data_IF_061088025993
#
_entry.id   IF_061088025993
#
_cell.length_a   1.000
_cell.length_b   1.000
_cell.length_c   1.000
_cell.angle_alpha   90.00
_cell.angle_beta   90.00
_cell.angle_gamma   90.00
#
_symmetry.space_group_name_H-M   'P 1'
#
loop_
_entity.id
_entity.type
_entity.pdbx_description
1 polymer ?
#
# COMPACT_ATOMS: atom_id res chain seq x y z
N UNK A 1 -20.71 -19.84 61.48
CA UNK A 1 -21.46 -18.59 61.02
C UNK A 1 -20.29 -18.38 59.70
N UNK A 2 -20.28 -19.17 58.59
CA UNK A 2 -20.74 -18.54 57.20
C UNK A 2 -19.69 -18.43 56.57
N UNK A 3 -18.62 -19.36 56.26
CA UNK A 3 -18.80 -19.36 54.81
C UNK A 3 -18.73 -18.04 54.05
N UNK A 4 -17.37 -17.95 52.87
CA UNK A 4 -17.35 -17.67 51.75
C UNK A 4 -16.39 -18.37 50.78
N UNK A 5 -15.81 -19.31 50.17
CA UNK A 5 -14.92 -19.42 49.23
C UNK A 5 -15.00 -18.45 47.93
N UNK A 6 -13.90 -18.14 47.30
CA UNK A 6 -14.01 -17.58 46.46
C UNK A 6 -12.47 -17.68 46.13
N UNK A 7 -11.46 -18.29 45.41
CA UNK A 7 -11.54 -18.77 44.47
C UNK A 7 -11.80 -18.12 42.80
N UNK A 8 -10.49 -18.96 42.16
CA UNK A 8 -10.01 -18.33 40.81
C UNK A 8 -8.88 -16.97 40.46
N UNK A 9 -7.83 -17.43 40.14
CA UNK A 9 -7.47 -17.97 38.80
C UNK A 9 -7.39 -16.52 37.71
N UNK A 10 -5.84 -16.84 37.81
CA UNK A 10 -5.37 -16.21 36.22
C UNK A 10 -5.43 -16.82 35.26
N UNK A 11 -5.43 -17.07 33.99
CA UNK A 11 -4.76 -15.77 33.26
C UNK A 11 -5.70 -15.96 32.05
N UNK A 12 -5.57 -14.55 31.22
CA UNK A 12 -5.83 -14.44 29.76
C UNK A 12 -6.92 -13.13 29.48
N UNK A 13 -6.52 -12.21 29.47
CA UNK A 13 -6.56 -11.03 28.85
C UNK A 13 -5.57 -10.71 27.20
N UNK A 14 -5.51 -12.44 27.03
CA UNK A 14 -4.68 -12.23 25.19
C UNK A 14 -5.94 -11.65 24.50
N UNK A 15 -5.87 -9.99 24.57
CA UNK A 15 -5.59 -9.10 23.85
C UNK A 15 -5.29 -9.01 22.59
N UNK A 16 -4.87 -10.16 21.95
CA UNK A 16 -3.91 -10.41 20.43
C UNK A 16 -4.92 -9.71 19.79
N UNK A 17 -4.96 -8.56 19.73
CA UNK A 17 -5.83 -7.54 18.55
C UNK A 17 -4.68 -7.79 17.58
N UNK A 18 -4.38 -8.75 16.87
CA UNK A 18 -3.63 -9.90 15.59
C UNK A 18 -4.50 -8.63 14.95
N UNK A 19 -3.97 -7.44 14.40
CA UNK A 19 -4.60 -6.66 12.79
C UNK A 19 -4.02 -8.04 11.95
N UNK A 20 -5.30 -8.93 11.77
CA UNK A 20 -4.73 -9.92 10.70
C UNK A 20 -4.24 -8.96 9.53
N UNK A 21 -2.92 -9.84 8.99
CA UNK A 21 -2.73 -8.86 7.86
C UNK A 21 -3.63 -8.14 6.99
N UNK A 22 -4.23 -7.09 6.70
CA UNK A 22 -5.06 -6.38 5.66
C UNK A 22 -4.41 -6.07 4.57
N UNK A 23 -3.21 -6.26 4.87
CA UNK A 23 -2.47 -6.99 2.80
C UNK A 23 -3.03 -8.08 2.92
N UNK A 24 -5.06 -8.30 2.55
CA UNK A 24 -4.94 -8.83 1.17
C UNK A 24 -4.78 -7.59 -0.19
N UNK A 25 -3.31 -8.02 -0.73
CA UNK A 25 -2.92 -7.15 -1.55
C UNK A 25 -3.94 -6.14 -2.34
N UNK A 26 -3.53 -5.09 -1.83
CA UNK A 26 -5.01 -3.54 -2.65
C UNK A 26 -4.68 -3.82 -4.18
N UNK A 27 -5.79 -3.61 -4.89
CA UNK A 27 -5.95 -3.31 -5.84
C UNK A 27 -4.32 -2.51 -6.91
N UNK A 28 -4.25 -1.47 -5.89
CA UNK A 28 -3.36 -0.40 -5.94
C UNK A 28 -2.10 -0.87 -5.52
N UNK A 29 -1.62 -1.94 -4.96
CA UNK A 29 -0.47 -2.87 -4.52
C UNK A 29 -0.04 -4.16 -5.90
N UNK A 30 -1.44 -4.41 -6.25
CA UNK A 30 -0.93 -5.42 -7.71
C UNK A 30 -0.68 -4.66 -8.69
N UNK A 31 -1.13 -3.38 -8.86
CA UNK A 31 -1.00 -2.18 -9.94
C UNK A 31 0.09 -1.97 -9.84
N UNK A 32 0.91 -1.56 -8.52
CA UNK A 32 2.35 -1.52 -8.35
C UNK A 32 3.48 -2.29 -8.87
N UNK A 33 3.10 -3.49 -8.38
CA UNK A 33 3.56 -4.73 -9.14
C UNK A 33 3.61 -5.05 -10.35
N UNK A 34 2.49 -4.95 -11.60
CA UNK A 34 2.81 -5.02 -12.65
C UNK A 34 3.21 -3.70 -13.34
N UNK A 35 2.85 -2.73 -12.62
CA UNK A 35 3.80 -1.50 -13.53
C UNK A 35 5.27 -1.76 -12.82
N UNK A 36 6.04 -2.00 -12.02
CA UNK A 36 7.35 -2.76 -12.05
C UNK A 36 7.62 -3.55 -12.63
N UNK A 37 7.07 -4.86 -13.44
CA UNK A 37 7.15 -5.64 -14.32
C UNK A 37 7.13 -5.22 -15.68
N UNK A 38 6.40 -4.18 -15.53
CA UNK A 38 6.09 -3.88 -17.30
C UNK A 38 7.17 -2.77 -17.37
N UNK A 39 7.69 -1.98 -16.07
CA UNK A 39 8.83 -1.32 -16.65
C UNK A 39 10.18 -2.35 -16.84
N UNK A 40 10.34 -3.52 -16.41
CA UNK A 40 11.55 -4.61 -16.09
C UNK A 40 11.45 -5.02 -17.83
N UNK A 41 10.61 -5.37 -18.10
CA UNK A 41 9.92 -5.89 -19.54
C UNK A 41 10.25 -4.87 -20.82
N UNK A 42 10.75 -3.38 -20.33
CA UNK A 42 10.81 -2.39 -21.18
C UNK A 42 9.24 -1.81 -21.68
N UNK A 43 8.39 -2.36 -21.10
CA UNK A 43 6.99 -1.75 -21.72
C UNK A 43 6.37 -0.56 -21.14
N UNK A 44 7.01 -0.25 -21.69
CA UNK A 44 6.62 1.48 -21.47
C UNK A 44 5.19 1.93 -21.23
N UNK A 45 4.31 1.79 -22.09
CA UNK A 45 3.32 2.00 -22.52
C UNK A 45 2.04 1.14 -21.85
N UNK A 46 2.48 0.28 -21.68
CA UNK A 46 1.35 -0.56 -20.15
C UNK A 46 1.66 -0.20 -19.03
N UNK A 47 3.08 0.23 -18.82
CA UNK A 47 3.91 0.75 -17.41
C UNK A 47 2.50 2.60 -17.23
N UNK A 48 2.55 3.34 -18.62
CA UNK A 48 2.45 4.76 -18.34
C UNK A 48 0.24 4.44 -17.81
N UNK A 49 -0.44 3.30 -18.60
CA UNK A 49 -2.20 3.21 -17.99
C UNK A 49 -1.64 2.45 -17.00
N UNK A 50 -1.02 1.79 -16.29
CA UNK A 50 -1.19 0.83 -15.08
C UNK A 50 -0.94 2.51 -14.17
N UNK A 51 -0.03 3.80 -14.37
CA UNK A 51 -0.05 4.52 -13.76
C UNK A 51 -1.34 5.43 -13.31
N UNK A 52 -1.64 5.61 -14.62
CA UNK A 52 -2.92 6.30 -14.84
C UNK A 52 -3.91 5.88 -14.35
N UNK A 53 -4.33 4.72 -14.17
CA UNK A 53 -5.37 3.94 -13.54
C UNK A 53 -5.18 3.91 -11.67
N UNK A 54 -4.27 3.80 -11.30
CA UNK A 54 -3.44 3.86 -10.24
C UNK A 54 -3.92 5.23 -9.54
N UNK A 55 -3.39 6.43 -10.20
CA UNK A 55 -3.71 7.94 -10.17
C UNK A 55 -4.99 8.11 -10.02
N UNK A 56 -6.04 7.41 -11.45
CA UNK A 56 -7.37 7.87 -11.10
C UNK A 56 -8.05 7.36 -9.70
N UNK A 57 -7.77 6.06 -8.91
CA UNK A 57 -8.22 5.40 -8.03
C UNK A 57 -7.60 5.80 -6.65
N UNK A 58 -6.66 6.90 -6.59
CA UNK A 58 -5.85 7.38 -5.68
C UNK A 58 -6.83 8.86 -5.33
N UNK A 59 -6.94 9.36 -6.52
CA UNK A 59 -7.51 10.91 -7.08
C UNK A 59 -8.73 10.85 -6.94
N UNK A 60 -10.09 9.44 -7.01
CA UNK A 60 -11.63 9.55 -7.10
C UNK A 60 -11.59 10.00 -5.51
N UNK A 61 -12.21 10.92 -5.46
CA UNK A 61 -13.15 11.80 -3.96
C UNK A 61 -12.56 10.96 -2.81
N UNK A 62 -11.96 11.28 -1.78
CA UNK A 62 -11.59 10.66 -0.73
C UNK A 62 -12.72 10.81 0.28
N UNK A 63 -12.95 9.52 0.80
CA UNK A 63 -14.31 9.88 1.40
C UNK A 63 -13.80 9.91 3.28
N UNK A 64 -12.47 9.74 3.42
CA UNK A 64 -12.09 10.30 4.63
C UNK A 64 -10.44 11.10 4.63
N UNK A 65 -9.63 11.45 5.46
CA UNK A 65 -8.50 12.53 5.51
C UNK A 65 -7.45 11.32 5.93
N UNK A 66 -7.20 9.85 5.62
CA UNK A 66 -6.54 9.24 5.96
C UNK A 66 -4.92 9.64 6.00
N UNK A 67 -3.61 8.98 6.59
CA UNK A 67 -2.77 9.24 6.55
C UNK A 67 -2.28 7.81 5.91
N UNK A 68 -2.95 7.02 5.23
CA UNK A 68 -2.15 6.47 4.14
C UNK A 68 -2.55 7.24 2.56
N UNK A 69 -3.24 8.23 2.26
CA UNK A 69 -3.13 8.91 1.20
C UNK A 69 -2.02 9.52 1.17
N UNK A 70 -1.30 10.35 2.16
CA UNK A 70 0.16 10.72 2.40
C UNK A 70 0.89 9.71 1.66
N UNK A 71 1.28 8.87 2.08
CA UNK A 71 1.88 7.58 1.50
C UNK A 71 1.74 7.29 0.27
N UNK A 72 0.12 7.12 -0.18
CA UNK A 72 -0.30 6.38 -1.43
C UNK A 72 0.60 7.93 -2.65
N UNK A 73 0.31 8.82 -2.22
CA UNK A 73 0.96 10.05 -3.11
C UNK A 73 2.06 9.79 -3.23
N UNK A 74 2.86 9.49 -2.63
CA UNK A 74 4.22 9.47 -2.62
C UNK A 74 4.39 8.57 -3.42
N UNK A 75 3.98 7.27 -2.84
CA UNK A 75 4.46 5.93 -3.75
C UNK A 75 4.34 6.04 -5.83
N UNK A 76 2.83 7.07 -5.98
CA UNK A 76 2.61 7.59 -7.02
C UNK A 76 3.50 8.46 -7.75
N UNK A 77 3.78 9.23 -7.06
CA UNK A 77 5.06 10.24 -7.66
C UNK A 77 6.14 9.60 -7.53
N UNK A 78 6.76 8.84 -6.63
CA UNK A 78 8.23 8.06 -7.26
C UNK A 78 7.81 6.77 -8.12
N UNK A 79 6.99 5.96 -8.87
CA UNK A 79 6.57 5.74 -9.68
C UNK A 79 6.54 5.96 -10.73
N UNK A 80 5.98 7.38 -10.68
CA UNK A 80 6.14 8.24 -11.81
C UNK A 80 7.39 9.00 -12.25
N UNK A 81 8.40 9.17 -11.54
CA UNK A 81 10.02 9.61 -11.70
C UNK A 81 10.36 8.27 -12.04
N UNK A 82 10.46 6.71 -11.64
CA UNK A 82 11.40 5.69 -12.19
C UNK A 82 10.38 5.79 -13.76
N UNK A 83 9.26 5.70 -13.94
CA UNK A 83 9.39 5.56 -15.31
C UNK A 83 9.78 7.02 -16.67
N UNK A 84 9.79 7.85 -15.63
CA UNK A 84 10.70 8.81 -16.19
C UNK A 84 11.67 8.28 -17.13
N UNK A 85 12.74 8.55 -16.04
CA UNK A 85 14.08 8.09 -16.07
C UNK A 85 14.48 6.73 -17.03
N UNK A 86 13.32 5.82 -17.10
CA UNK A 86 13.44 4.98 -17.90
C UNK A 86 13.21 5.17 -19.16
N UNK A 87 12.53 6.36 -19.61
CA UNK A 87 12.15 6.86 -20.77
C UNK A 87 13.25 7.85 -21.48
N UNK A 88 13.72 8.30 -20.50
CA UNK A 88 14.97 9.19 -20.57
C UNK A 88 16.28 9.37 -20.19
N UNK A 89 17.01 8.07 -20.71
CA UNK A 89 18.45 7.96 -20.07
C UNK A 89 19.37 8.82 -19.94
N UNK A 90 19.26 9.92 -20.80
CA UNK A 90 20.35 10.78 -21.09
C UNK A 90 20.02 12.13 -20.12
N UNK A 91 18.79 11.64 -19.70
CA UNK A 91 18.23 12.81 -18.46
C UNK A 91 19.23 12.63 -16.83
N UNK A 92 19.50 11.56 -16.95
CA UNK A 92 20.71 11.02 -15.77
C UNK A 92 22.66 11.26 -15.51
N UNK A 93 22.85 12.13 -16.47
CA UNK A 93 24.23 12.03 -17.27
C UNK A 93 24.10 13.90 -16.71
N UNK A 94 23.98 14.07 -15.42
CA UNK A 94 24.27 15.48 -14.64
C UNK A 94 25.01 15.40 -13.21
#
# INVERSE_FOLDING_TARGET
MVDDETGQGEPRDAGRGGSAPRHSRRLSDKILIAFHHACDQGDYEVAEQLLRILEMMLTRRPVSPDTNRRRNMESLVAAHERLWHLRHPESGER
#
